data_IF_694021254081
#
_entry.id   IF_694021254081
#
_cell.length_a   1.000
_cell.length_b   1.000
_cell.length_c   1.000
_cell.angle_alpha   90.00
_cell.angle_beta   90.00
_cell.angle_gamma   90.00
#
_symmetry.space_group_name_H-M   'P 1'
#
loop_
_entity.id
_entity.type
_entity.pdbx_description
1 polymer ?
#
# COMPACT_ATOMS: atom_id res chain seq x y z
N UNK A 1 39.16 38.80 -17.17
CA UNK A 1 39.48 39.85 -18.10
C UNK A 1 38.78 40.83 -16.75
N UNK A 2 39.97 41.89 -16.82
CA UNK A 2 39.59 42.77 -15.31
C UNK A 2 39.48 44.67 -15.78
N UNK A 3 38.63 45.26 -16.16
CA UNK A 3 37.87 46.20 -16.58
C UNK A 3 36.99 46.79 -15.29
N UNK A 4 37.04 48.41 -15.73
CA UNK A 4 35.88 49.11 -15.08
C UNK A 4 34.51 49.02 -15.99
N UNK A 5 33.49 48.19 -15.09
CA UNK A 5 32.20 48.22 -16.48
C UNK A 5 31.39 49.04 -16.14
N UNK A 6 31.16 49.68 -17.12
CA UNK A 6 30.33 51.12 -17.64
C UNK A 6 29.88 50.72 -19.34
N UNK A 7 29.13 51.73 -19.90
CA UNK A 7 28.68 51.55 -21.49
C UNK A 7 29.84 51.51 -22.10
N UNK A 8 30.85 52.65 -21.79
CA UNK A 8 31.80 52.49 -22.91
C UNK A 8 32.87 50.75 -22.91
N UNK A 9 32.88 50.32 -22.55
CA UNK A 9 33.17 48.72 -22.24
C UNK A 9 32.44 48.05 -22.63
N UNK A 10 30.82 47.87 -21.94
CA UNK A 10 29.97 46.75 -22.66
C UNK A 10 30.23 47.22 -24.55
N UNK A 11 30.27 48.37 -24.90
CA UNK A 11 30.58 48.62 -26.57
C UNK A 11 31.47 48.05 -27.45
N UNK A 12 32.37 47.80 -26.02
CA UNK A 12 33.92 47.33 -26.86
C UNK A 12 34.12 45.83 -26.77
N UNK A 13 32.83 44.79 -26.11
CA UNK A 13 33.10 43.55 -26.07
C UNK A 13 32.40 43.11 -27.02
N UNK A 14 32.76 41.93 -27.96
CA UNK A 14 32.29 41.30 -28.80
C UNK A 14 31.91 39.74 -28.57
N UNK A 15 31.13 39.17 -29.06
CA UNK A 15 31.43 37.11 -28.64
C UNK A 15 32.35 37.14 -29.14
N UNK A 16 32.83 35.72 -28.54
CA UNK A 16 33.26 34.77 -29.52
C UNK A 16 33.20 33.57 -29.11
N UNK A 17 33.68 32.93 -29.71
CA UNK A 17 33.76 31.19 -29.41
C UNK A 17 33.51 30.82 -27.72
N UNK A 18 34.15 31.19 -27.25
CA UNK A 18 33.97 30.92 -26.01
C UNK A 18 33.58 31.62 -25.18
N UNK A 19 32.84 31.49 -23.66
CA UNK A 19 32.49 32.75 -22.92
C UNK A 19 33.29 33.90 -22.78
N UNK A 20 33.45 34.95 -22.21
CA UNK A 20 34.45 35.88 -21.96
C UNK A 20 33.78 36.85 -20.59
N UNK A 21 34.40 36.68 -19.39
CA UNK A 21 34.42 37.16 -18.13
C UNK A 21 35.01 38.25 -18.28
N UNK A 22 34.57 39.82 -17.33
CA UNK A 22 35.22 41.15 -17.12
C UNK A 22 34.70 40.68 -15.77
N UNK A 23 35.52 41.05 -14.86
CA UNK A 23 35.31 41.30 -13.36
C UNK A 23 35.46 42.56 -13.20
N UNK A 24 34.71 43.57 -12.63
CA UNK A 24 34.34 44.54 -12.77
C UNK A 24 35.95 45.23 -11.34
N UNK A 25 36.34 46.52 -11.84
CA UNK A 25 37.74 47.01 -11.01
C UNK A 25 37.06 47.81 -9.72
N UNK A 26 35.99 48.35 -9.89
CA UNK A 26 35.64 49.03 -8.44
C UNK A 26 34.28 47.96 -7.33
N UNK A 27 33.86 47.25 -8.02
CA UNK A 27 33.39 46.14 -6.75
C UNK A 27 34.14 44.70 -7.34
N UNK A 28 34.98 44.29 -6.38
CA UNK A 28 35.06 43.14 -5.85
C UNK A 28 34.14 41.96 -5.98
N UNK A 29 34.14 41.29 -7.02
CA UNK A 29 32.77 40.15 -6.80
C UNK A 29 31.86 40.40 -7.64
N UNK A 30 31.39 41.66 -8.42
CA UNK A 30 30.58 41.78 -9.84
C UNK A 30 31.52 41.71 -10.53
N UNK A 31 31.18 41.54 -11.60
CA UNK A 31 31.36 41.12 -12.89
C UNK A 31 29.95 41.13 -13.99
N UNK A 32 30.63 40.59 -15.61
CA UNK A 32 29.95 41.01 -16.34
C UNK A 32 30.41 39.20 -17.28
N UNK A 33 29.46 38.78 -17.92
CA UNK A 33 29.93 37.41 -18.81
C UNK A 33 29.01 37.90 -20.20
N UNK A 34 29.84 37.50 -20.95
CA UNK A 34 29.73 37.50 -22.64
C UNK A 34 29.55 36.18 -22.94
N UNK A 35 28.77 35.78 -23.53
CA UNK A 35 28.06 33.99 -24.08
C UNK A 35 28.44 34.54 -25.76
N UNK A 36 29.01 33.21 -26.10
CA UNK A 36 28.70 32.96 -27.66
C UNK A 36 27.72 33.92 -28.43
N UNK A 37 26.72 33.65 -27.70
CA UNK A 37 25.44 33.59 -28.40
C UNK A 37 25.18 35.61 -28.54
N UNK A 38 25.99 36.21 -27.77
CA UNK A 38 26.12 37.46 -28.10
C UNK A 38 25.30 38.09 -26.40
N UNK A 39 24.52 37.03 -25.94
CA UNK A 39 23.94 37.41 -24.55
C UNK A 39 24.94 37.73 -23.56
N UNK A 40 24.71 39.23 -22.87
CA UNK A 40 25.76 39.82 -22.00
C UNK A 40 24.62 39.90 -20.64
N UNK A 41 25.23 39.36 -19.83
CA UNK A 41 24.77 38.95 -18.35
C UNK A 41 25.68 39.64 -17.11
N UNK A 42 25.60 40.51 -16.12
CA UNK A 42 25.95 40.51 -14.88
C UNK A 42 25.60 39.77 -14.04
N UNK A 43 27.01 39.88 -13.09
CA UNK A 43 26.95 38.68 -12.14
C UNK A 43 27.45 39.05 -10.87
N UNK A 44 27.02 38.32 -9.52
CA UNK A 44 28.27 38.53 -8.60
C UNK A 44 28.50 37.69 -8.03
N UNK A 45 29.72 37.36 -7.51
CA UNK A 45 30.03 36.07 -6.94
C UNK A 45 30.56 36.37 -5.45
N UNK A 46 30.37 35.66 -4.68
CA UNK A 46 30.40 35.87 -3.21
C UNK A 46 30.86 34.31 -2.12
N UNK A 47 31.39 34.37 -1.00
CA UNK A 47 31.42 33.08 -0.83
C UNK A 47 30.94 32.96 0.68
N UNK A 48 30.23 32.05 0.79
CA UNK A 48 29.32 31.74 2.29
C UNK A 48 29.47 30.29 2.83
N UNK A 49 29.67 30.19 4.13
CA UNK A 49 30.21 28.81 4.75
C UNK A 49 31.03 28.37 3.57
N UNK A 50 32.25 28.56 3.38
CA UNK A 50 33.57 28.27 3.14
C UNK A 50 33.31 28.30 1.21
N UNK A 51 31.98 28.27 0.84
CA UNK A 51 31.89 27.76 -0.49
C UNK A 51 31.78 29.23 -1.47
N UNK A 52 32.10 28.88 -2.65
CA UNK A 52 32.27 30.21 -3.46
C UNK A 52 30.98 30.07 -4.28
N UNK A 53 30.22 30.70 -4.42
CA UNK A 53 28.69 30.55 -5.47
C UNK A 53 28.78 32.02 -5.78
N UNK A 54 28.07 31.86 -7.33
CA UNK A 54 27.66 33.23 -8.36
C UNK A 54 26.42 32.86 -8.49
N UNK A 55 25.70 34.38 -8.44
CA UNK A 55 24.46 34.72 -9.14
C UNK A 55 24.32 35.82 -9.93
N UNK A 56 23.47 35.06 -11.29
CA UNK A 56 23.53 36.18 -12.16
C UNK A 56 22.00 37.20 -11.69
N UNK A 57 22.66 38.69 -12.07
CA UNK A 57 21.71 39.68 -11.42
C UNK A 57 21.04 40.05 -12.49
N UNK A 58 20.93 39.84 -13.76
CA UNK A 58 20.23 40.23 -14.73
C UNK A 58 20.89 40.41 -16.40
N UNK A 59 20.35 40.83 -17.44
CA UNK A 59 20.72 41.07 -18.24
C UNK A 59 21.52 42.40 -18.62
N UNK A 60 22.44 43.08 -19.33
CA UNK A 60 22.83 44.39 -20.04
C UNK A 60 21.57 45.26 -21.04
N UNK A 61 20.91 44.41 -21.25
CA UNK A 61 19.56 45.01 -21.97
C UNK A 61 18.23 45.52 -20.51
N UNK A 62 18.07 44.56 -19.52
CA UNK A 62 17.32 44.88 -18.12
C UNK A 62 18.46 45.57 -17.29
N UNK A 63 19.65 45.85 -16.98
CA UNK A 63 20.20 46.54 -16.30
C UNK A 63 20.97 47.50 -17.21
N UNK A 64 21.49 48.94 -16.30
CA UNK A 64 22.68 49.62 -16.79
C UNK A 64 23.74 48.93 -15.54
N UNK A 65 25.03 49.31 -16.16
CA UNK A 65 26.41 49.00 -15.46
C UNK A 65 25.83 49.49 -13.90
N UNK A 66 25.62 50.87 -13.62
CA UNK A 66 25.07 51.32 -12.29
C UNK A 66 24.55 50.48 -11.47
N UNK A 67 23.09 50.36 -11.70
CA UNK A 67 22.18 49.61 -11.87
C UNK A 67 22.53 48.43 -11.33
N UNK A 68 23.17 47.37 -12.14
CA UNK A 68 23.22 46.27 -11.65
C UNK A 68 24.82 46.12 -10.37
N UNK A 69 25.71 47.25 -10.68
CA UNK A 69 26.45 47.23 -9.52
C UNK A 69 25.99 47.49 -8.47
N UNK A 70 24.98 48.34 -8.32
CA UNK A 70 24.01 48.72 -6.88
C UNK A 70 23.60 47.36 -6.48
N UNK A 71 22.91 46.67 -6.79
CA UNK A 71 22.21 45.58 -6.77
C UNK A 71 23.32 44.50 -6.31
N UNK A 72 24.54 44.60 -7.07
CA UNK A 72 25.97 43.88 -6.18
C UNK A 72 26.14 44.26 -5.28
N UNK A 73 26.33 45.66 -4.45
CA UNK A 73 26.53 45.79 -3.41
C UNK A 73 25.07 45.66 -2.34
N UNK A 74 24.33 45.71 -2.79
CA UNK A 74 23.13 44.97 -1.66
C UNK A 74 23.39 43.42 -1.65
N UNK A 75 23.30 42.67 -2.56
CA UNK A 75 23.40 41.61 -2.39
C UNK A 75 24.50 40.89 -1.57
N UNK A 76 26.26 41.66 -1.29
CA UNK A 76 27.26 41.22 -1.21
C UNK A 76 26.78 41.95 0.48
N UNK A 77 26.16 42.83 0.67
CA UNK A 77 25.92 42.97 2.13
C UNK A 77 24.84 42.06 2.27
N UNK A 78 23.96 41.90 2.30
CA UNK A 78 23.26 40.67 3.08
C UNK A 78 23.67 39.67 2.89
N UNK A 79 25.20 39.06 2.00
CA UNK A 79 25.90 37.84 2.32
C UNK A 79 26.88 38.28 3.57
N UNK A 80 27.35 39.01 4.04
CA UNK A 80 28.39 39.89 5.18
C UNK A 80 27.49 39.66 6.31
N UNK A 81 26.02 39.92 6.17
CA UNK A 81 25.30 39.75 7.70
C UNK A 81 24.86 38.08 7.25
N UNK A 82 24.98 37.28 6.65
CA UNK A 82 25.24 35.67 6.72
C UNK A 82 23.87 34.91 5.94
N UNK A 83 23.42 35.83 4.71
CA UNK A 83 22.17 35.70 4.35
C UNK A 83 22.79 34.74 3.20
N UNK A 84 22.08 33.66 2.68
CA UNK A 84 22.70 33.41 1.33
C UNK A 84 21.05 33.84 0.12
N UNK A 85 21.85 34.57 -0.80
CA UNK A 85 20.55 35.33 -1.78
C UNK A 85 20.07 34.23 -2.46
N UNK A 86 20.53 32.68 -2.70
CA UNK A 86 19.97 31.77 -3.85
C UNK A 86 18.76 31.28 -2.58
N UNK A 87 18.70 31.09 -1.46
CA UNK A 87 17.83 30.53 -0.11
C UNK A 87 16.89 31.89 -0.81
N UNK A 88 17.18 33.13 -0.66
CA UNK A 88 16.06 34.37 -0.25
C UNK A 88 15.25 33.87 -1.37
N UNK A 89 16.14 33.63 -3.02
CA UNK A 89 15.22 34.06 -4.60
C UNK A 89 14.45 32.34 -4.27
N UNK A 90 14.49 31.23 -3.77
CA UNK A 90 13.71 30.59 -3.43
C UNK A 90 12.13 30.67 -3.59
N UNK A 91 10.91 30.87 -4.22
CA UNK A 91 9.97 31.37 -3.95
C UNK A 91 9.44 30.67 -2.90
N UNK A 92 9.06 31.93 -2.02
CA UNK A 92 8.43 31.21 -0.65
C UNK A 92 6.92 30.83 -0.66
N UNK A 93 6.82 29.45 -1.21
CA UNK A 93 5.92 28.70 -1.23
C UNK A 93 5.21 28.52 0.29
N UNK A 94 3.80 29.46 0.74
CA UNK A 94 3.59 29.83 1.68
C UNK A 94 3.15 28.31 2.14
N UNK A 95 3.69 28.20 3.82
CA UNK A 95 3.60 26.94 4.40
C UNK A 95 2.38 26.55 4.50
N UNK A 96 2.03 25.49 3.64
CA UNK A 96 1.14 24.35 3.96
C UNK A 96 0.65 24.36 5.04
N UNK A 97 -0.60 23.81 5.64
CA UNK A 97 -0.86 22.99 6.20
C UNK A 97 -1.11 21.76 6.02
N UNK A 98 -0.64 20.97 6.78
CA UNK A 98 -1.19 19.52 6.77
C UNK A 98 -2.40 19.20 5.96
N UNK A 99 -3.67 20.02 6.41
CA UNK A 99 -5.25 19.35 6.58
C UNK A 99 -4.64 20.56 4.68
N UNK A 100 -4.19 21.50 4.75
CA UNK A 100 -4.33 21.99 3.13
C UNK A 100 -3.64 20.92 1.93
N UNK A 101 -2.53 20.94 2.58
CA UNK A 101 -1.65 19.37 1.61
C UNK A 101 -2.23 18.25 1.39
N UNK A 102 -3.33 18.27 2.45
CA UNK A 102 -4.04 16.57 2.35
C UNK A 102 -5.56 16.50 1.69
N UNK A 103 -6.00 17.67 1.67
CA UNK A 103 -7.07 17.69 1.33
C UNK A 103 -7.12 17.90 -0.67
N UNK A 104 -5.80 19.15 -0.62
CA UNK A 104 -5.62 19.97 -2.00
C UNK A 104 -4.73 19.10 -3.20
N UNK A 105 -3.93 18.33 -2.31
CA UNK A 105 -2.55 17.65 -3.07
C UNK A 105 -2.78 15.93 -2.81
N UNK A 106 -2.82 15.60 -1.83
CA UNK A 106 -2.15 14.02 -1.51
C UNK A 106 -3.77 13.47 -1.86
N UNK A 107 -4.74 13.54 -1.30
CA UNK A 107 -6.03 12.91 -1.35
C UNK A 107 -5.92 12.56 -3.18
N UNK A 108 -6.46 13.77 -3.89
CA UNK A 108 -6.53 13.54 -5.27
C UNK A 108 -5.38 12.90 -5.88
N UNK A 109 -4.33 12.87 -5.61
CA UNK A 109 -2.96 12.18 -6.26
C UNK A 109 -2.96 10.16 -5.87
N UNK A 110 -3.68 10.35 -4.36
CA UNK A 110 -3.60 9.33 -3.91
C UNK A 110 -4.35 8.29 -4.09
N UNK A 111 -5.63 9.05 -4.42
CA UNK A 111 -7.04 8.11 -4.68
C UNK A 111 -6.70 7.63 -6.44
N UNK A 112 -6.28 8.28 -7.23
CA UNK A 112 -5.74 7.66 -9.17
C UNK A 112 -4.63 6.40 -8.72
N UNK A 113 -3.49 6.88 -7.77
CA UNK A 113 -2.88 5.63 -8.06
C UNK A 113 -2.73 4.99 -6.97
N UNK A 114 -3.52 4.62 -6.24
CA UNK A 114 -3.52 3.89 -4.75
C UNK A 114 -4.85 3.49 -4.49
N UNK A 115 -4.51 1.66 -4.56
CA UNK A 115 -5.76 1.14 -4.19
C UNK A 115 -6.39 1.17 -2.75
N UNK A 116 -5.38 1.47 -1.87
CA UNK A 116 -5.68 1.43 -0.13
C UNK A 116 -5.47 2.70 0.20
N UNK A 117 -5.88 4.01 -1.04
CA UNK A 117 -6.00 5.17 -0.53
C UNK A 117 -6.68 5.86 0.58
N UNK A 118 -7.63 5.09 0.34
CA UNK A 118 -8.88 5.27 1.18
C UNK A 118 -8.78 5.51 2.66
N UNK A 119 -8.38 4.13 2.61
CA UNK A 119 -7.82 3.45 4.16
C UNK A 119 -6.82 4.24 4.69
N UNK A 120 -6.07 4.87 3.83
CA UNK A 120 -4.41 5.41 4.68
C UNK A 120 -5.00 6.92 4.69
N UNK A 121 -5.79 7.65 3.77
CA UNK A 121 -6.33 9.03 4.07
C UNK A 121 -7.19 8.83 5.52
N UNK A 122 -8.12 8.02 6.05
CA UNK A 122 -8.81 7.77 6.63
C UNK A 122 -7.84 7.57 8.01
N UNK A 123 -6.84 6.71 7.90
CA UNK A 123 -6.46 7.02 9.10
C UNK A 123 -5.09 7.84 9.41
N UNK A 124 -4.55 8.87 8.75
CA UNK A 124 -4.34 10.06 8.69
C UNK A 124 -5.20 11.25 9.51
N UNK A 125 -6.56 11.17 8.99
CA UNK A 125 -7.43 11.82 9.13
C UNK A 125 -7.66 11.89 10.29
N UNK A 126 -8.34 10.51 11.25
CA UNK A 126 -8.39 10.08 12.45
C UNK A 126 -7.62 9.76 13.12
N UNK A 127 -6.00 10.26 13.25
CA UNK A 127 -4.79 9.91 13.98
C UNK A 127 -4.61 11.01 14.31
N UNK A 128 -3.95 12.08 13.36
CA UNK A 128 -3.37 13.31 13.46
C UNK A 128 -3.98 14.55 13.19
N UNK A 129 -5.42 14.76 13.59
CA UNK A 129 -6.31 15.74 13.31
C UNK A 129 -5.55 17.12 14.05
N UNK A 130 -5.24 16.94 15.39
CA UNK A 130 -4.70 17.94 15.91
C UNK A 130 -3.09 18.24 15.57
N UNK A 131 -2.95 18.05 14.42
CA UNK A 131 -1.61 18.85 13.53
C UNK A 131 -2.49 19.27 12.44
N UNK A 132 -3.95 19.34 12.21
CA UNK A 132 -4.31 19.51 10.78
C UNK A 132 -3.75 20.99 9.98
N UNK A 133 -4.35 21.58 10.97
CA UNK A 133 -3.91 23.24 11.05
C UNK A 133 -2.51 23.93 11.15
N UNK A 134 -1.73 23.19 11.28
CA UNK A 134 -0.54 23.30 11.55
C UNK A 134 0.56 23.54 10.12
N UNK A 135 1.14 24.22 10.01
CA UNK A 135 2.42 24.13 9.24
C UNK A 135 3.27 22.56 8.85
N UNK A 136 2.98 22.16 7.57
CA UNK A 136 3.85 20.98 7.77
C UNK A 136 5.57 21.15 7.82
N UNK A 137 5.68 22.36 7.78
CA UNK A 137 7.40 22.87 8.14
C UNK A 137 7.61 22.78 9.96
N UNK A 138 6.65 22.48 10.45
CA UNK A 138 6.07 22.47 11.85
C UNK A 138 6.14 21.30 12.65
N UNK A 139 6.18 19.88 11.64
CA UNK A 139 5.77 18.36 12.01
C UNK A 139 7.22 18.27 12.10
N UNK A 140 7.62 17.16 13.66
CA UNK A 140 8.78 16.90 13.79
C UNK A 140 8.64 15.80 14.86
N UNK A 141 9.41 14.98 14.96
CA UNK A 141 9.67 13.71 15.53
C UNK A 141 9.14 13.53 17.19
N UNK A 142 9.13 14.77 17.60
CA UNK A 142 8.58 14.69 19.14
C UNK A 142 7.06 14.99 19.01
N UNK A 143 6.35 15.68 18.00
CA UNK A 143 4.94 15.74 18.22
C UNK A 143 4.54 13.87 17.71
N UNK A 144 5.01 13.32 16.84
CA UNK A 144 4.66 11.67 17.11
C UNK A 144 4.77 11.27 17.98
N UNK A 145 6.15 11.12 18.68
CA UNK A 145 5.95 10.74 19.92
C UNK A 145 5.13 10.35 20.85
N UNK A 146 4.86 12.24 21.15
CA UNK A 146 3.86 11.97 21.87
C UNK A 146 2.10 11.75 21.44
N UNK A 147 1.91 11.91 19.95
CA UNK A 147 1.05 11.31 19.68
C UNK A 147 1.17 9.54 19.99
N UNK A 148 2.08 9.29 19.89
CA UNK A 148 2.33 7.71 19.92
C UNK A 148 1.95 7.32 21.89
N UNK A 149 2.84 8.04 22.07
CA UNK A 149 2.19 7.83 23.87
C UNK A 149 0.91 7.70 23.72
N UNK A 150 0.25 8.85 23.86
CA UNK A 150 -0.80 9.10 23.71
C UNK A 150 -2.07 8.19 23.19
N UNK A 151 -1.40 7.67 22.18
CA UNK A 151 -2.51 6.77 21.60
C UNK A 151 -2.04 5.17 22.69
N UNK A 152 -1.19 4.85 23.07
CA UNK A 152 -0.97 3.73 23.57
C UNK A 152 -1.26 3.46 25.02
N UNK A 153 -1.19 4.75 25.80
CA UNK A 153 -1.56 4.78 27.36
C UNK A 153 -3.39 5.74 27.71
N UNK A 154 -3.23 6.61 26.67
CA UNK A 154 -4.63 7.32 26.81
C UNK A 154 -5.91 7.08 26.67
N UNK A 155 -5.89 6.01 25.67
CA UNK A 155 -7.19 5.43 24.93
C UNK A 155 -8.17 4.65 25.96
N UNK A 156 -9.40 4.50 26.06
CA UNK A 156 -10.21 3.77 26.73
C UNK A 156 -10.13 2.41 26.55
N UNK A 157 -9.15 2.19 25.41
CA UNK A 157 -9.46 0.85 24.71
C UNK A 157 -7.80 0.81 23.54
N UNK A 158 -6.40 0.62 24.34
CA UNK A 158 -5.35 1.24 23.55
C UNK A 158 -5.30 0.21 22.35
N UNK A 159 -5.13 0.75 21.42
CA UNK A 159 -4.98 0.13 19.74
C UNK A 159 -3.37 -1.03 20.39
N UNK A 160 -3.12 -2.06 19.52
CA UNK A 160 -2.12 -2.80 19.09
C UNK A 160 -1.04 -1.80 18.34
N UNK A 161 0.31 -1.92 19.04
CA UNK A 161 1.13 -1.28 18.70
C UNK A 161 1.87 -1.29 17.17
N UNK A 162 1.33 -2.89 16.59
CA UNK A 162 1.35 -2.67 15.28
C UNK A 162 -0.19 -2.39 14.63
N UNK A 163 -0.72 -1.61 15.31
CA UNK A 163 -1.58 -0.62 14.55
C UNK A 163 -1.16 0.67 14.36
N UNK A 164 -0.78 1.22 15.30
CA UNK A 164 -0.26 2.52 15.80
C UNK A 164 1.17 2.16 14.63
N UNK A 165 1.87 1.58 14.95
CA UNK A 165 2.79 1.83 13.63
C UNK A 165 2.32 1.51 11.76
N UNK A 166 1.08 1.15 11.91
CA UNK A 166 0.42 1.21 10.61
C UNK A 166 -0.04 2.94 10.59
N UNK A 167 -0.70 3.32 11.17
CA UNK A 167 -0.74 4.81 10.90
C UNK A 167 0.29 5.64 10.95
N UNK A 168 1.54 5.49 11.73
CA UNK A 168 3.10 5.97 11.48
C UNK A 168 3.11 5.46 9.84
N UNK A 169 3.28 4.57 9.57
CA UNK A 169 3.88 4.44 8.24
C UNK A 169 2.67 5.32 7.00
N UNK A 170 1.61 5.15 7.20
CA UNK A 170 0.66 6.01 5.97
C UNK A 170 1.00 7.50 6.33
N UNK A 171 1.12 8.08 7.83
CA UNK A 171 1.49 9.29 7.67
C UNK A 171 2.96 9.57 6.76
N UNK A 172 3.67 8.83 7.14
CA UNK A 172 5.32 8.62 6.69
C UNK A 172 4.87 9.15 5.17
N UNK A 173 4.16 7.79 4.90
CA UNK A 173 4.07 7.92 3.15
C UNK A 173 3.42 9.52 2.79
N UNK A 174 2.89 10.01 3.58
CA UNK A 174 2.41 11.16 2.29
C UNK A 174 3.17 12.21 2.61
N UNK A 175 3.91 12.49 4.17
CA UNK A 175 4.63 13.21 4.16
C UNK A 175 6.29 12.73 3.03
N UNK A 176 6.42 11.56 2.89
CA UNK A 176 7.44 11.70 1.65
C UNK A 176 7.21 12.14 0.31
N UNK A 177 5.63 12.31 0.53
CA UNK A 177 5.07 13.26 -1.17
C UNK A 177 5.15 14.28 -1.12
N UNK A 178 5.39 14.88 0.19
CA UNK A 178 5.25 16.47 0.52
C UNK A 178 6.85 16.88 0.12
N UNK A 179 7.82 15.66 0.65
CA UNK A 179 9.16 15.66 -0.31
C UNK A 179 9.42 15.76 -1.17
N UNK A 180 9.34 15.14 -1.62
CA UNK A 180 9.13 14.20 -3.48
C UNK A 180 8.01 15.53 -4.41
N UNK A 181 7.39 16.66 -3.78
CA UNK A 181 6.81 17.12 -4.02
C UNK A 181 7.35 18.78 -4.00
N UNK A 182 8.82 18.84 -3.13
CA UNK A 182 9.20 20.18 -3.03
C UNK A 182 8.37 20.62 -1.43
N UNK A 183 7.28 20.61 -1.41
CA UNK A 183 6.52 21.38 -0.17
C UNK A 183 7.38 21.11 1.28
N UNK A 184 8.22 19.88 1.67
CA UNK A 184 9.35 19.93 2.34
C UNK A 184 10.95 19.99 1.89
N UNK A 185 11.47 20.47 2.75
CA UNK A 185 12.99 20.09 2.43
C UNK A 185 13.54 18.81 2.62
N UNK A 186 12.97 18.48 3.88
CA UNK A 186 13.06 17.04 4.34
C UNK A 186 12.38 16.20 4.71
N UNK A 187 12.32 15.04 5.00
CA UNK A 187 11.15 14.17 5.48
C UNK A 187 11.29 14.76 7.03
N UNK A 188 10.54 14.74 8.05
CA UNK A 188 10.43 15.58 9.29
C UNK A 188 10.62 13.83 9.85
N UNK A 189 9.78 12.93 9.95
CA UNK A 189 9.85 11.85 10.52
C UNK A 189 10.94 11.42 10.30
N UNK A 190 12.03 11.24 9.21
CA UNK A 190 12.73 10.20 9.02
C UNK A 190 13.72 9.67 10.25
N UNK A 191 13.98 10.20 11.22
CA UNK A 191 14.14 9.35 12.53
C UNK A 191 13.64 8.59 13.01
N UNK A 192 12.01 8.44 13.11
CA UNK A 192 11.32 7.99 13.84
C UNK A 192 10.82 6.22 13.37
N UNK A 193 11.33 5.42 14.39
CA UNK A 193 11.16 4.11 13.99
C UNK A 193 10.10 3.51 14.40
N UNK A 194 9.24 2.84 14.02
CA UNK A 194 8.20 1.84 14.50
C UNK A 194 8.50 0.99 15.38
N UNK A 195 7.82 0.78 16.74
CA UNK A 195 7.27 0.40 18.09
C UNK A 195 7.74 -1.46 17.18
N UNK A 196 8.57 -1.70 18.30
CA UNK A 196 8.79 -3.05 17.87
C UNK A 196 7.67 -3.82 18.01
N UNK A 197 6.95 -4.82 17.70
CA UNK A 197 6.10 -5.86 17.80
C UNK A 197 6.66 -7.25 17.28
N UNK A 198 5.84 -7.92 17.98
CA UNK A 198 6.30 -9.90 17.44
C UNK A 198 5.82 -9.80 16.30
N UNK A 199 6.45 -10.39 15.64
CA UNK A 199 5.94 -10.44 14.17
C UNK A 199 5.76 -11.74 13.77
N UNK A 200 6.18 -13.15 14.40
CA UNK A 200 5.96 -14.23 14.27
C UNK A 200 4.80 -14.74 15.38
N UNK A 201 3.69 -14.31 14.34
CA UNK A 201 2.44 -15.01 14.81
C UNK A 201 2.22 -16.12 14.75
N UNK A 202 1.58 -16.70 15.55
CA UNK A 202 1.37 -18.38 15.68
C UNK A 202 0.09 -18.79 14.85
N UNK A 203 1.31 -19.56 13.55
CA UNK A 203 0.33 -20.06 12.72
C UNK A 203 -0.79 -21.00 13.05
N UNK A 204 -2.13 -20.50 12.80
CA UNK A 204 -3.46 -21.28 13.21
C UNK A 204 -4.16 -21.98 12.31
N UNK A 205 -3.76 -23.24 12.40
CA UNK A 205 -4.57 -24.48 11.26
C UNK A 205 -5.26 -25.43 12.00
N UNK A 206 -6.06 -26.13 11.73
CA UNK A 206 -7.27 -26.84 12.21
C UNK A 206 -6.61 -28.73 12.71
N UNK A 207 -7.17 -29.02 13.65
CA UNK A 207 -6.07 -29.90 13.96
C UNK A 207 -7.61 -31.07 13.07
N UNK A 208 -7.21 -32.08 13.30
CA UNK A 208 -7.76 -33.30 12.57
C UNK A 208 -9.67 -33.27 13.12
N UNK A 209 -9.28 -33.11 14.64
CA UNK A 209 -10.74 -33.42 15.09
C UNK A 209 -11.52 -31.52 14.49
N UNK A 210 -10.91 -30.55 14.58
CA UNK A 210 -11.37 -29.11 14.42
C UNK A 210 -12.26 -29.63 13.43
N UNK A 211 -11.44 -30.06 12.12
CA UNK A 211 -11.38 -30.34 10.60
C UNK A 211 -12.76 -31.16 10.21
N UNK A 212 -12.82 -32.37 11.03
CA UNK A 212 -13.80 -33.34 10.95
C UNK A 212 -15.28 -32.35 11.66
N UNK A 213 -15.24 -31.64 12.97
CA UNK A 213 -16.01 -30.97 13.94
C UNK A 213 -16.61 -29.48 12.24
N UNK A 214 -15.70 -29.05 11.40
CA UNK A 214 -16.69 -28.49 10.67
C UNK A 214 -17.21 -28.90 9.64
N UNK A 215 -16.74 -30.03 9.13
CA UNK A 215 -17.44 -30.41 8.07
C UNK A 215 -18.62 -31.04 8.15
N UNK A 216 -19.01 -31.70 9.56
CA UNK A 216 -19.79 -32.04 10.61
C UNK A 216 -20.90 -30.26 10.48
N UNK A 217 -20.37 -29.95 11.07
CA UNK A 217 -21.16 -28.15 11.02
C UNK A 217 -21.67 -27.68 10.33
N UNK A 218 -20.85 -27.95 8.55
CA UNK A 218 -21.13 -27.28 7.53
C UNK A 218 -22.83 -28.83 6.95
N UNK A 219 -22.94 -30.19 7.13
CA UNK A 219 -23.45 -30.73 7.02
C UNK A 219 -25.01 -30.36 7.95
N UNK A 220 -24.89 -30.08 9.10
CA UNK A 220 -26.15 -29.54 10.13
C UNK A 220 -26.89 -28.40 9.68
N UNK A 221 -25.64 -27.68 9.54
CA UNK A 221 -26.31 -26.19 8.75
C UNK A 221 -26.92 -26.06 7.71
N UNK A 222 -27.23 -26.97 6.83
CA UNK A 222 -27.50 -27.42 5.31
C UNK A 222 -29.02 -27.62 5.46
N UNK A 223 -29.08 -29.06 6.58
CA UNK A 223 -30.44 -29.92 7.06
C UNK A 223 -31.32 -28.46 7.92
N UNK A 224 -30.33 -28.02 8.73
CA UNK A 224 -31.16 -26.98 9.42
C UNK A 224 -31.91 -25.94 8.72
N UNK A 225 -30.97 -25.25 7.89
CA UNK A 225 -31.67 -24.38 6.76
C UNK A 225 -32.99 -24.69 5.99
N UNK A 226 -32.67 -25.83 5.69
CA UNK A 226 -33.84 -26.54 5.07
C UNK A 226 -35.14 -26.90 5.84
N UNK A 227 -34.86 -27.34 7.10
CA UNK A 227 -36.40 -27.70 7.85
C UNK A 227 -36.39 -26.28 8.21
N UNK A 228 -35.84 -25.53 8.96
CA UNK A 228 -36.38 -24.11 9.05
C UNK A 228 -37.29 -23.20 7.74
N UNK A 229 -37.12 -23.52 6.20
CA UNK A 229 -37.85 -23.19 5.15
C UNK A 229 -38.85 -23.58 4.84
N UNK A 230 -38.99 -25.42 5.59
CA UNK A 230 -40.07 -25.87 5.13
C UNK A 230 -40.84 -25.67 6.28
N UNK A 231 -40.65 -25.22 7.26
CA UNK A 231 -41.55 -24.73 8.97
C UNK A 231 -42.12 -23.50 8.28
N UNK A 232 -40.98 -22.67 7.40
CA UNK A 232 -41.77 -21.40 7.71
C UNK A 232 -42.59 -21.23 6.37
N UNK A 233 -42.38 -22.36 5.85
CA UNK A 233 -43.58 -22.58 4.29
C UNK A 233 -44.77 -23.01 4.94
N UNK A 234 -45.03 -23.41 5.58
CA UNK A 234 -46.27 -24.14 6.40
C UNK A 234 -46.79 -23.32 7.14
N UNK A 235 -45.69 -22.54 8.17
CA UNK A 235 -46.93 -21.37 8.14
C UNK A 235 -46.90 -20.36 7.48
N UNK A 236 -46.48 -20.31 6.53
CA UNK A 236 -46.77 -19.36 5.41
C UNK A 236 -48.03 -19.68 4.75
N UNK A 237 -48.31 -20.83 4.04
CA UNK A 237 -49.76 -21.59 3.93
C UNK A 237 -50.67 -21.52 4.51
N UNK A 238 -51.09 -22.19 5.73
CA UNK A 238 -51.74 -21.90 6.46
C UNK A 238 -52.19 -20.39 7.07
N UNK A 239 -51.61 -19.02 6.48
CA UNK A 239 -51.77 -17.60 6.51
C UNK A 239 -52.27 -17.18 5.36
N UNK A 240 -52.30 -17.93 4.08
CA UNK A 240 -52.51 -17.70 3.08
C UNK A 240 -51.63 -16.52 2.36
N UNK A 241 -50.01 -16.83 3.08
CA UNK A 241 -48.87 -16.13 2.24
C UNK A 241 -47.87 -16.68 0.89
N UNK A 242 -47.52 -16.71 0.14
CA UNK A 242 -46.69 -16.51 -0.71
C UNK A 242 -45.45 -17.86 -0.14
N UNK A 243 -45.74 -19.20 -0.73
CA UNK A 243 -44.27 -19.60 0.01
C UNK A 243 -43.31 -19.31 -0.88
N UNK A 244 -42.11 -19.25 -0.08
CA UNK A 244 -40.85 -19.19 -0.25
C UNK A 244 -40.35 -20.47 -1.24
N UNK A 245 -39.21 -20.35 -2.49
CA UNK A 245 -38.88 -21.22 -3.03
C UNK A 245 -38.48 -22.55 -1.98
N UNK A 246 -38.67 -23.60 -2.78
CA UNK A 246 -37.83 -24.11 -1.78
C UNK A 246 -36.54 -25.10 -1.82
N UNK A 247 -35.99 -25.62 -1.06
CA UNK A 247 -34.35 -25.86 -1.28
C UNK A 247 -34.32 -27.50 -0.79
N UNK A 248 -35.03 -28.51 -1.49
CA UNK A 248 -35.19 -29.76 -1.01
C UNK A 248 -34.15 -30.49 -1.70
N UNK A 249 -34.19 -29.94 -3.47
CA UNK A 249 -33.73 -30.51 -4.21
C UNK A 249 -32.46 -29.32 -4.48
N UNK A 250 -32.14 -28.57 -4.04
CA UNK A 250 -30.38 -28.17 -3.63
C UNK A 250 -29.47 -28.72 -3.45
N UNK A 251 -28.63 -28.87 -3.89
CA UNK A 251 -27.43 -29.63 -3.30
C UNK A 251 -26.74 -28.58 -1.59
N UNK A 252 -27.06 -27.68 -1.94
CA UNK A 252 -26.64 -26.09 -1.24
C UNK A 252 -27.26 -25.40 -0.93
N UNK A 253 -27.86 -25.06 0.35
CA UNK A 253 -28.60 -24.23 0.42
C UNK A 253 -28.33 -22.58 0.34
N UNK A 254 -27.30 -22.29 0.39
CA UNK A 254 -26.27 -20.70 -0.16
C UNK A 254 -25.03 -20.92 -0.48
N UNK A 255 -24.17 -20.13 -0.85
CA UNK A 255 -22.70 -19.81 -1.01
C UNK A 255 -21.77 -20.26 -0.01
N UNK A 256 -22.26 -20.71 1.36
CA UNK A 256 -21.35 -20.71 2.79
C UNK A 256 -20.66 -22.41 2.28
N UNK A 257 -21.39 -23.06 2.34
CA UNK A 257 -20.37 -24.41 2.11
C UNK A 257 -19.84 -24.58 0.92
N UNK A 258 -20.01 -24.19 -0.60
CA UNK A 258 -19.11 -24.32 -1.26
C UNK A 258 -17.82 -23.66 -1.30
N UNK A 259 -18.49 -22.10 -0.89
CA UNK A 259 -16.98 -21.06 -0.60
C UNK A 259 -16.06 -21.44 0.68
N UNK A 260 -16.35 -22.39 1.71
CA UNK A 260 -15.18 -22.74 2.73
C UNK A 260 -14.55 -24.02 2.23
N UNK A 261 -15.20 -24.82 1.46
CA UNK A 261 -14.49 -26.04 0.63
C UNK A 261 -13.82 -25.52 -0.21
N UNK A 262 -13.80 -24.28 -0.86
CA UNK A 262 -13.01 -24.21 -2.01
C UNK A 262 -11.59 -23.28 -1.12
N UNK A 263 -12.00 -22.46 -0.06
CA UNK A 263 -11.50 -21.52 0.62
C UNK A 263 -10.11 -22.65 1.27
N UNK A 264 -10.38 -23.58 1.86
CA UNK A 264 -9.47 -24.67 2.33
C UNK A 264 -8.69 -25.29 1.33
N UNK A 265 -9.38 -25.33 0.11
CA UNK A 265 -8.34 -26.72 -0.69
C UNK A 265 -7.97 -25.73 -1.86
N UNK A 266 -7.84 -24.43 -1.55
CA UNK A 266 -7.11 -23.66 -2.23
C UNK A 266 -6.45 -22.33 -1.71
N UNK A 267 -6.51 -22.21 -0.86
CA UNK A 267 -5.60 -21.25 0.21
C UNK A 267 -6.02 -20.23 -0.57
N UNK A 268 -7.24 -19.69 -1.46
CA UNK A 268 -7.66 -18.29 -1.84
C UNK A 268 -7.69 -17.19 -1.05
N UNK A 269 -7.51 -15.96 -1.33
CA UNK A 269 -7.52 -14.64 -0.46
C UNK A 269 -8.92 -14.31 -0.67
N UNK A 270 -9.89 -14.00 0.65
CA UNK A 270 -11.40 -13.38 0.70
C UNK A 270 -11.85 -12.46 -0.30
N UNK A 271 -10.64 -11.83 -0.81
CA UNK A 271 -11.06 -10.60 -1.60
C UNK A 271 -11.27 -11.33 -3.19
N UNK A 272 -10.24 -12.35 -3.37
CA UNK A 272 -9.97 -13.08 -4.36
C UNK A 272 -11.42 -14.01 -4.87
N UNK A 273 -11.88 -14.75 -3.82
CA UNK A 273 -12.88 -15.74 -3.79
C UNK A 273 -14.01 -14.87 -4.16
N UNK A 274 -14.21 -13.40 -3.37
CA UNK A 274 -15.76 -12.43 -3.94
C UNK A 274 -15.53 -12.16 -4.87
N UNK A 275 -14.53 -12.45 -5.83
CA UNK A 275 -14.81 -11.91 -7.12
C UNK A 275 -14.51 -13.08 -8.10
N UNK A 276 -13.66 -14.03 -7.76
CA UNK A 276 -14.02 -15.19 -8.98
C UNK A 276 -15.20 -15.26 -9.86
N UNK A 277 -14.70 -15.80 -10.94
CA UNK A 277 -16.05 -15.84 -11.95
C UNK A 277 -15.69 -17.19 -12.43
N UNK A 278 -17.17 -17.69 -13.07
CA UNK A 278 -16.80 -19.33 -13.48
C UNK A 278 -16.53 -18.80 -14.52
N UNK A 279 -16.16 -18.18 -15.42
CA UNK A 279 -14.88 -18.20 -16.56
C UNK A 279 -13.75 -18.52 -15.81
N UNK A 280 -13.18 -18.02 -14.55
CA UNK A 280 -11.94 -18.10 -14.43
C UNK A 280 -11.84 -19.61 -13.62
N UNK A 281 -12.80 -20.58 -13.87
CA UNK A 281 -12.96 -21.76 -12.97
C UNK A 281 -12.94 -23.17 -14.50
N UNK A 282 -11.90 -23.66 -14.34
CA UNK A 282 -11.69 -24.82 -15.37
C UNK A 282 -12.55 -25.72 -14.65
N UNK A 283 -13.39 -26.39 -14.67
CA UNK A 283 -14.05 -27.07 -14.25
C UNK A 283 -13.53 -29.27 -14.97
N UNK A 284 -13.21 -28.78 -16.24
CA UNK A 284 -12.94 -30.00 -17.19
C UNK A 284 -10.88 -30.63 -16.85
N UNK A 285 -10.56 -29.27 -17.19
CA UNK A 285 -8.87 -29.67 -16.66
C UNK A 285 -8.56 -29.27 -15.51
N UNK A 286 -9.48 -28.88 -14.05
CA UNK A 286 -9.23 -28.99 -12.90
C UNK A 286 -8.38 -28.08 -12.59
N UNK A 287 -9.10 -27.20 -12.60
CA UNK A 287 -8.01 -25.58 -12.00
C UNK A 287 -8.53 -24.23 -12.03
N UNK A 288 -8.14 -23.26 -10.98
CA UNK A 288 -8.91 -22.03 -10.87
C UNK A 288 -7.86 -20.90 -11.61
N UNK A 289 -7.92 -20.20 -11.86
CA UNK A 289 -7.17 -18.77 -12.06
C UNK A 289 -7.33 -17.68 -11.60
N UNK A 290 -6.38 -17.27 -10.43
CA UNK A 290 -6.56 -15.99 -10.05
C UNK A 290 -6.25 -14.64 -10.66
N UNK A 291 -6.64 -13.89 -11.56
CA UNK A 291 -6.21 -12.79 -12.06
C UNK A 291 -5.28 -11.80 -11.28
N UNK A 292 -4.57 -11.50 -12.14
CA UNK A 292 -3.52 -10.59 -11.41
C UNK A 292 -4.32 -9.23 -11.41
N UNK A 293 -4.89 -8.71 -12.29
CA UNK A 293 -6.09 -7.54 -12.12
C UNK A 293 -5.90 -7.72 -10.10
N UNK A 294 -7.15 -8.73 -10.27
CA UNK A 294 -7.42 -8.88 -8.69
C UNK A 294 -6.49 -9.22 -7.62
N UNK A 295 -5.15 -9.73 -8.33
CA UNK A 295 -4.29 -10.25 -6.94
C UNK A 295 -3.90 -9.07 -6.06
N UNK A 296 -3.15 -9.35 -5.25
CA UNK A 296 -2.67 -8.20 -4.48
C UNK A 296 -1.19 -8.19 -4.95
N UNK A 297 -0.15 -9.62 -5.30
CA UNK A 297 0.52 -9.95 -6.03
C UNK A 297 0.55 -9.53 -7.68
N UNK A 298 0.12 -8.60 -8.19
CA UNK A 298 -0.47 -8.06 -9.51
C UNK A 298 -0.16 -9.55 -10.93
N UNK A 299 -0.03 -10.69 -10.18
CA UNK A 299 0.38 -11.69 -10.98
C UNK A 299 -0.65 -12.69 -11.13
N UNK A 300 -0.92 -13.09 -12.64
CA UNK A 300 -1.74 -14.45 -12.77
C UNK A 300 -1.00 -15.65 -12.29
N UNK A 301 -2.30 -15.86 -11.23
CA UNK A 301 -1.89 -18.00 -10.61
C UNK A 301 -2.83 -18.53 -11.00
N UNK A 302 -2.44 -20.08 -11.35
CA UNK A 302 -3.05 -21.03 -11.32
C UNK A 302 -3.16 -21.95 -10.21
N UNK A 303 -4.41 -22.48 -9.29
CA UNK A 303 -4.16 -23.20 -8.88
C UNK A 303 -5.48 -24.23 -9.07
N UNK A 304 -4.55 -25.65 -8.96
CA UNK A 304 -5.22 -26.71 -9.39
C UNK A 304 -6.67 -27.14 -8.34
N UNK A 305 -7.69 -27.97 -8.78
CA UNK A 305 -8.68 -28.43 -8.26
C UNK A 305 -8.67 -29.88 -7.62
N UNK A 306 -8.47 -29.77 -6.52
CA UNK A 306 -8.74 -31.39 -6.05
C UNK A 306 -10.17 -32.08 -6.22
N UNK A 307 -10.48 -33.60 -6.28
CA UNK A 307 -11.18 -34.41 -6.36
C UNK A 307 -12.83 -33.56 -5.63
N UNK A 308 -11.93 -33.55 -4.38
CA UNK A 308 -13.20 -32.58 -3.52
C UNK A 308 -13.66 -31.43 -3.78
N UNK A 309 -13.37 -30.14 -4.25
CA UNK A 309 -13.11 -28.95 -4.57
C UNK A 309 -14.20 -29.03 -6.07
N UNK A 310 -13.30 -30.17 -6.66
CA UNK A 310 -14.16 -30.43 -8.42
C UNK A 310 -15.58 -30.79 -8.06
N UNK A 311 -15.86 -31.16 -7.56
CA UNK A 311 -17.23 -32.37 -7.23
C UNK A 311 -17.95 -31.49 -6.61
N UNK A 312 -17.69 -30.09 -5.26
CA UNK A 312 -18.47 -29.16 -4.59
C UNK A 312 -18.68 -27.84 -5.89
N UNK A 313 -17.61 -27.75 -6.70
CA UNK A 313 -18.09 -27.17 -7.31
C UNK A 313 -19.11 -27.25 -8.74
N UNK A 314 -18.88 -28.34 -9.01
CA UNK A 314 -19.84 -29.19 -10.03
C UNK A 314 -21.21 -29.00 -9.13
N UNK A 315 -21.13 -29.33 -8.27
CA UNK A 315 -22.40 -29.38 -7.84
C UNK A 315 -23.36 -27.85 -7.20
N UNK A 316 -22.62 -27.25 -7.36
CA UNK A 316 -22.83 -25.10 -6.99
C UNK A 316 -22.92 -24.88 -8.14
N UNK A 317 -22.11 -25.23 -9.58
CA UNK A 317 -22.30 -24.66 -10.84
C UNK A 317 -23.52 -25.51 -11.73
N UNK A 318 -24.74 -26.64 -11.14
CA UNK A 318 -25.84 -26.68 -11.27
C UNK A 318 -26.99 -25.91 -11.13
N UNK A 319 -26.82 -24.94 -9.78
CA UNK A 319 -27.20 -24.15 -9.15
C UNK A 319 -27.34 -22.67 -9.57
N UNK A 320 -26.41 -22.14 -10.35
CA UNK A 320 -25.66 -21.14 -10.97
C UNK A 320 -25.12 -21.23 -12.16
N UNK A 321 -26.06 -21.51 -13.45
CA UNK A 321 -26.31 -21.95 -14.20
C UNK A 321 -25.32 -20.63 -15.59
N UNK A 322 -25.15 -19.16 -15.17
CA UNK A 322 -25.04 -18.26 -15.88
C UNK A 322 -23.22 -18.28 -15.28
N UNK A 323 -22.44 -18.30 -16.97
CA UNK A 323 -21.31 -18.90 -17.33
C UNK A 323 -20.34 -17.17 -16.87
N UNK A 324 -20.96 -15.93 -16.62
CA UNK A 324 -20.84 -14.91 -16.69
C UNK A 324 -20.75 -14.34 -15.22
N UNK A 325 -21.25 -14.80 -14.95
CA UNK A 325 -21.40 -14.22 -13.29
C UNK A 325 -20.28 -14.76 -12.13
N UNK A 326 -20.84 -13.91 -10.94
CA UNK A 326 -19.36 -14.59 -10.45
C UNK A 326 -20.07 -15.69 -9.32
N UNK A 327 -18.71 -16.47 -9.16
CA UNK A 327 -18.64 -18.23 -8.84
C UNK A 327 -20.16 -18.13 -7.07
N UNK A 328 -19.81 -17.01 -6.61
CA UNK A 328 -19.94 -16.94 -5.30
C UNK A 328 -21.12 -15.01 -5.10
N UNK A 329 -22.22 -15.02 -5.83
CA UNK A 329 -22.86 -13.76 -6.15
C UNK A 329 -23.46 -13.59 -4.58
N UNK A 330 -23.00 -12.18 -4.12
CA UNK A 330 -23.79 -11.17 -3.07
C UNK A 330 -25.38 -11.04 -3.49
N UNK A 331 -25.88 -10.01 -2.53
CA UNK A 331 -27.40 -9.45 -3.12
C UNK A 331 -26.92 -8.92 -4.72
N UNK A 332 -28.20 -8.81 -5.67
CA UNK A 332 -27.99 -8.28 -6.53
C UNK A 332 -27.27 -8.91 -7.43
N UNK A 333 -26.64 -9.86 -7.58
CA UNK A 333 -25.54 -10.81 -8.32
C UNK A 333 -23.95 -9.25 -8.39
N UNK A 334 -24.05 -8.90 -7.02
CA UNK A 334 -22.83 -8.00 -6.66
C UNK A 334 -21.79 -9.00 -6.04
N UNK A 335 -20.66 -9.05 -6.22
CA UNK A 335 -19.82 -9.31 -5.38
C UNK A 335 -19.97 -9.08 -3.73
N UNK A 336 -19.59 -10.11 -2.97
CA UNK A 336 -20.00 -10.36 -1.46
C UNK A 336 -19.58 -9.79 -0.90
N UNK A 337 -19.52 -8.93 -0.12
CA UNK A 337 -19.21 -7.56 1.21
C UNK A 337 -18.77 -8.22 2.34
N UNK A 338 -19.10 -9.14 3.04
CA UNK A 338 -19.17 -9.91 4.03
C UNK A 338 -19.10 -11.20 4.21
N UNK A 339 -18.58 -11.99 4.58
CA UNK A 339 -19.39 -13.67 4.97
C UNK A 339 -18.96 -13.68 6.87
N UNK A 340 -18.66 -12.65 7.41
CA UNK A 340 -18.41 -12.76 8.73
C UNK A 340 -19.18 -13.40 9.43
N UNK A 341 -20.50 -12.92 9.74
CA UNK A 341 -21.87 -13.02 10.62
C UNK A 341 -22.17 -15.12 10.25
N UNK A 342 -22.00 -15.03 8.82
CA UNK A 342 -22.19 -16.45 8.58
C UNK A 342 -21.27 -17.43 8.93
N UNK A 343 -19.88 -16.89 8.78
CA UNK A 343 -18.84 -17.43 9.21
C UNK A 343 -19.29 -18.02 10.86
N UNK A 344 -18.78 -17.14 11.38
CA UNK A 344 -18.68 -17.02 12.96
C UNK A 344 -19.95 -17.70 13.77
N UNK A 345 -21.33 -17.69 13.49
CA UNK A 345 -22.15 -18.95 13.36
C UNK A 345 -21.80 -20.14 13.09
N UNK A 346 -21.13 -20.71 12.05
CA UNK A 346 -21.01 -21.81 11.50
C UNK A 346 -19.40 -22.37 12.88
N UNK A 347 -18.77 -21.64 13.40
CA UNK A 347 -17.92 -22.02 14.12
C UNK A 347 -18.26 -22.15 15.49
N UNK A 348 -19.16 -21.07 15.85
CA UNK A 348 -20.09 -21.81 17.04
C UNK A 348 -20.42 -22.78 16.86
N UNK A 349 -21.36 -23.35 15.79
CA UNK A 349 -21.43 -24.26 15.32
C UNK A 349 -20.61 -26.11 15.75
N UNK A 350 -19.51 -25.50 15.20
CA UNK A 350 -18.34 -26.56 15.35
C UNK A 350 -17.99 -26.52 16.27
N UNK A 351 -18.42 -25.43 17.66
CA UNK A 351 -17.14 -25.26 18.95
C UNK A 351 -15.62 -25.41 18.20
N UNK A 352 -15.48 -24.17 17.41
CA UNK A 352 -13.96 -23.75 16.86
C UNK A 352 -13.36 -22.59 17.53
N UNK A 353 -12.68 -22.41 18.28
CA UNK A 353 -12.22 -20.97 18.47
C UNK A 353 -11.15 -20.38 18.31
N UNK A 354 -10.91 -18.84 18.06
CA UNK A 354 -10.19 -18.44 17.35
C UNK A 354 -9.25 -18.83 16.26
N UNK A 355 -10.41 -19.50 14.85
CA UNK A 355 -9.65 -19.38 13.59
C UNK A 355 -11.21 -18.13 13.05
N UNK A 356 -9.87 -17.64 12.44
CA UNK A 356 -10.78 -16.64 11.45
C UNK A 356 -10.48 -17.31 9.81
N UNK A 357 -11.38 -16.11 8.70
CA UNK A 357 -11.68 -16.56 7.85
C UNK A 357 -10.77 -16.93 6.71
N UNK A 358 -9.47 -16.00 7.26
CA UNK A 358 -8.48 -16.14 6.56
C UNK A 358 -7.07 -17.10 7.12
N UNK A 359 -8.00 -17.97 8.22
CA UNK A 359 -6.82 -18.60 8.60
C UNK A 359 -7.04 -20.11 7.81
N UNK A 360 -8.41 -20.44 7.14
CA UNK A 360 -8.31 -21.10 5.91
C UNK A 360 -7.08 -21.32 4.91
N UNK A 361 -6.61 -20.26 5.00
CA UNK A 361 -5.36 -19.67 3.74
C UNK A 361 -4.31 -20.59 4.63
N UNK A 362 -4.19 -19.99 5.75
CA UNK A 362 -2.94 -20.89 6.99
C UNK A 362 -3.04 -21.97 6.84
N UNK A 363 -4.08 -23.01 6.89
CA UNK A 363 -4.43 -24.22 7.24
C UNK A 363 -4.14 -25.24 5.47
N UNK A 364 -4.68 -23.77 4.58
CA UNK A 364 -4.02 -24.85 3.21
C UNK A 364 -2.78 -25.32 3.22
N UNK A 365 -1.92 -24.02 3.52
CA UNK A 365 -0.46 -24.11 3.48
C UNK A 365 0.02 -24.89 4.64
N UNK A 366 -0.51 -24.75 5.77
CA UNK A 366 0.06 -25.67 6.92
C UNK A 366 -0.37 -27.42 6.48
N UNK A 367 -1.25 -27.60 5.88
CA UNK A 367 -1.55 -29.03 5.41
C UNK A 367 -0.15 -29.35 4.58
N UNK A 368 0.08 -28.56 3.19
CA UNK A 368 1.08 -29.24 2.12
C UNK A 368 1.98 -29.12 2.94
N UNK A 369 2.62 -28.47 3.71
CA UNK A 369 3.83 -28.23 4.09
C UNK A 369 3.92 -29.67 5.02
N UNK A 370 3.42 -29.83 5.78
CA UNK A 370 3.19 -30.86 6.65
C UNK A 370 3.07 -32.06 5.70
N UNK A 371 2.11 -32.15 4.75
CA UNK A 371 2.72 -33.44 3.95
C UNK A 371 3.93 -33.82 3.06
N UNK A 372 5.10 -32.77 3.09
CA UNK A 372 6.17 -32.79 2.51
C UNK A 372 6.16 -32.00 1.30
N UNK A 373 5.08 -31.38 1.09
CA UNK A 373 5.18 -30.13 -0.27
C UNK A 373 6.32 -29.50 0.08
N UNK A 374 7.49 -28.88 -0.63
CA UNK A 374 8.36 -27.64 -0.78
C UNK A 374 7.80 -26.66 -1.23
N UNK A 375 8.20 -25.56 0.12
CA UNK A 375 7.80 -24.61 0.55
C UNK A 375 7.79 -23.29 -0.56
N UNK A 376 8.74 -23.93 -2.29
CA UNK A 376 8.70 -22.93 -3.38
C UNK A 376 7.12 -23.43 -4.00
N UNK A 377 6.59 -24.90 -3.88
CA UNK A 377 5.29 -24.45 -4.38
C UNK A 377 4.16 -24.44 -3.93
N UNK A 378 4.45 -24.51 -2.24
CA UNK A 378 3.41 -23.41 -1.55
C UNK A 378 3.44 -22.23 -1.67
N UNK A 379 4.44 -21.40 -2.05
CA UNK A 379 4.37 -20.04 -2.32
C UNK A 379 3.74 -19.97 -3.24
N UNK A 380 4.38 -20.63 -4.67
CA UNK A 380 3.24 -20.30 -6.30
C UNK A 380 1.77 -20.28 -5.95
N UNK A 381 1.13 -21.63 -5.13
CA UNK A 381 -0.33 -21.61 -4.96
C UNK A 381 -1.01 -20.74 -4.01
N UNK A 382 -0.01 -20.21 -3.34
CA UNK A 382 -0.38 -19.25 -2.76
C UNK A 382 -0.16 -17.35 -3.06
N UNK A 383 0.24 -17.63 -4.20
CA UNK A 383 0.94 -16.17 -5.03
C UNK A 383 1.40 -15.56 -4.15
N UNK A 384 2.60 -15.91 -3.03
CA UNK A 384 3.28 -14.96 -2.52
C UNK A 384 4.11 -14.62 -3.46
N UNK A 385 4.58 -13.17 -3.17
CA UNK A 385 5.59 -12.17 -3.88
C UNK A 385 7.31 -12.36 -3.31
N UNK A 386 7.31 -12.77 -2.44
CA UNK A 386 8.57 -13.28 -1.74
C UNK A 386 8.47 -14.78 -0.58
N UNK A 387 9.12 -15.34 -0.71
CA UNK A 387 9.40 -16.66 -0.19
C UNK A 387 9.41 -16.61 1.75
N UNK A 388 9.99 -15.42 2.31
CA UNK A 388 9.73 -14.84 3.02
C UNK A 388 8.30 -15.07 4.02
N UNK A 389 7.49 -14.63 3.30
CA UNK A 389 5.91 -15.01 3.39
C UNK A 389 5.43 -16.61 3.96
N UNK A 390 6.32 -17.43 2.94
CA UNK A 390 6.01 -18.77 2.88
C UNK A 390 6.80 -19.07 4.41
N UNK A 391 8.06 -18.93 4.83
CA UNK A 391 9.25 -19.55 5.67
C UNK A 391 8.33 -19.53 6.66
N UNK A 392 7.19 -18.91 7.38
CA UNK A 392 6.62 -18.85 8.57
C UNK A 392 6.02 -20.19 8.86
N UNK A 393 5.31 -21.21 7.44
CA UNK A 393 5.17 -22.58 7.57
C UNK A 393 6.28 -23.75 8.09
N UNK A 394 7.84 -23.11 7.88
CA UNK A 394 9.20 -24.14 7.35
C UNK A 394 8.95 -24.58 8.73
N UNK A 395 8.85 -24.09 9.76
CA UNK A 395 8.73 -25.02 11.33
C UNK A 395 8.15 -26.24 10.84
N UNK A 396 6.74 -26.40 9.75
CA UNK A 396 6.03 -27.56 10.24
C UNK A 396 6.27 -28.33 9.67
N UNK A 397 7.26 -28.38 8.71
CA UNK A 397 7.71 -29.53 7.74
C UNK A 397 8.27 -30.42 8.41
N UNK A 398 8.12 -31.73 7.80
CA UNK A 398 8.65 -33.35 8.68
C UNK A 398 10.12 -33.18 8.12
N UNK A 399 10.85 -33.58 9.08
CA UNK A 399 11.95 -33.27 9.46
C UNK A 399 12.98 -34.33 8.61
N UNK A 400 13.34 -34.12 7.28
CA UNK A 400 13.85 -34.65 6.25
C UNK A 400 15.18 -34.92 5.57
N UNK A 401 15.75 -33.73 6.36
CA UNK A 401 17.35 -33.68 6.34
C UNK A 401 17.90 -35.10 6.51
N UNK A 402 18.12 -35.75 7.03
CA UNK A 402 18.09 -37.25 6.94
C UNK A 402 17.88 -38.10 5.76
N UNK A 403 17.18 -38.13 5.60
CA UNK A 403 16.29 -38.33 4.25
C UNK A 403 16.63 -38.26 3.17
N UNK A 404 17.16 -36.51 2.90
CA UNK A 404 17.59 -35.84 1.63
C UNK A 404 19.41 -36.29 1.56
N UNK A 405 19.96 -36.36 2.72
CA UNK A 405 21.40 -36.53 2.88
C UNK A 405 21.57 -37.70 2.28
N UNK A 406 21.00 -38.80 2.55
CA UNK A 406 20.66 -40.33 2.14
C UNK A 406 20.40 -40.90 0.77
N UNK A 407 19.86 -39.85 0.41
CA UNK A 407 19.23 -39.98 -1.21
C UNK A 407 20.66 -39.61 -1.86
N UNK A 408 22.04 -38.86 -1.31
CA UNK A 408 22.86 -38.63 -1.87
C UNK A 408 24.18 -39.79 -1.83
N UNK A 409 23.54 -40.82 -1.15
CA UNK A 409 24.53 -42.23 -0.77
C UNK A 409 24.19 -42.44 -2.54
N UNK A 410 25.73 -43.65 -3.01
CA UNK A 410 25.46 -44.09 -4.46
C UNK A 410 24.82 -45.12 -4.68
N UNK A 411 24.19 -44.92 -5.79
CA UNK A 411 23.18 -45.39 -6.65
C UNK A 411 23.86 -46.69 -7.04
N UNK A 412 23.54 -47.71 -6.20
CA UNK A 412 24.22 -49.23 -7.28
C UNK A 412 23.70 -49.57 -7.91
#
# INVERSE_FOLDING_TARGET
>A
MNGKINNTLLGTLTAGDVPVEVNDTELKGFGLRVQPSGIMSYFVRYRIKGKQSRLVIGRTTEFTPAQARDAARSILASVNLGADPVETRKPVIAPKTLGEFMEQDYTPWATTHRKSATSAIARIKNNFLDHWDRPLSDLNAWNVEKWRQKRLTKAAKPPKPATVNRDLAAFKAALSKAVDWEFLPSHPLAKVKPSKVDSQGVVRYLTDAESKALYLALDQREKSVREKRAQGNAWRRERGYPEMPDMVDQTYVDHLHPAVIMALNTGIRRGELFTLRWSDVNLTDGYLSVRGGVAKSGKTRHVPLNIELRTALKQWRQQSPDANTLVFPGHNGKPLKDIKTAWTNLLALAKIDQFRWHDMRHDFASRLVMAGVDLNTVRELLGHSDLKMTLRYAHLAPEHKAAAVEKLARRK
#
